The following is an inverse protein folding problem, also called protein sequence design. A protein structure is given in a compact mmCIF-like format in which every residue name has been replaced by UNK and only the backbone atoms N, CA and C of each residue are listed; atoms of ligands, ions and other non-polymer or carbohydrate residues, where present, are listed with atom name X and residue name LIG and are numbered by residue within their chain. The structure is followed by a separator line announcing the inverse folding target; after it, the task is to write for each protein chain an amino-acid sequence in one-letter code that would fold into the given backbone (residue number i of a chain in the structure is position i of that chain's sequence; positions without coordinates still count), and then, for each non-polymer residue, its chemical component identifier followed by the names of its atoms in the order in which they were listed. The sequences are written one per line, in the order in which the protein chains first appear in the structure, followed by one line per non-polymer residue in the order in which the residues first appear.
data_IF_172624399234
#
_entry.id   IF_172624399234
#
_cell.length_a   1.000
_cell.length_b   1.000
_cell.length_c   1.000
_cell.angle_alpha   90.00
_cell.angle_beta   90.00
_cell.angle_gamma   90.00
#
_symmetry.space_group_name_H-M   'P 1'
#
loop_
_entity.id
_entity.type
_entity.pdbx_description
1 polymer ?
#
# COMPACT_ATOMS: atom_id res chain seq x y z
N UNK A 1 32.53 -0.48 -6.71
CA UNK A 1 31.19 -0.24 -6.38
C UNK A 1 29.81 -1.36 -6.35
N UNK A 2 29.89 -2.75 -6.48
CA UNK A 2 28.86 -3.75 -6.03
C UNK A 2 28.91 -3.83 -4.54
N UNK A 3 30.28 -4.22 -4.04
CA UNK A 3 30.78 -4.08 -2.23
C UNK A 3 29.96 -2.86 -1.66
N UNK A 4 30.18 -1.77 -1.92
CA UNK A 4 29.64 -0.59 -1.25
C UNK A 4 28.15 -0.73 -1.02
N UNK A 5 27.17 -1.31 -1.97
CA UNK A 5 25.80 -1.61 -2.71
C UNK A 5 25.45 -2.60 -1.61
N UNK A 6 26.45 -3.62 -1.35
CA UNK A 6 25.70 -4.87 -0.09
C UNK A 6 26.31 -4.44 1.24
N UNK A 7 27.24 -3.70 1.25
CA UNK A 7 27.44 -3.31 2.42
C UNK A 7 26.40 -2.49 2.96
N UNK A 8 26.13 -1.97 1.99
CA UNK A 8 24.72 -1.00 2.74
C UNK A 8 23.33 -1.66 2.60
N UNK A 9 22.93 -2.43 2.22
CA UNK A 9 22.13 -3.51 2.29
C UNK A 9 22.09 -4.51 3.19
N UNK A 10 23.46 -5.07 3.26
CA UNK A 10 23.82 -5.93 4.85
C UNK A 10 23.45 -5.02 5.63
N UNK A 11 23.97 -3.97 6.07
CA UNK A 11 24.16 -3.28 7.33
C UNK A 11 22.73 -2.70 7.73
N UNK A 12 21.48 -2.25 6.34
CA UNK A 12 20.13 -1.64 6.65
C UNK A 12 19.39 -2.90 6.89
N UNK A 13 19.57 -4.17 6.47
CA UNK A 13 18.84 -5.15 6.84
C UNK A 13 18.85 -5.72 7.86
N UNK A 14 20.16 -5.71 8.44
CA UNK A 14 20.76 -6.41 9.79
C UNK A 14 20.59 -5.62 11.40
N UNK A 15 20.64 -4.48 10.95
CA UNK A 15 20.59 -3.26 12.28
C UNK A 15 19.63 -3.06 13.03
N UNK A 16 18.32 -3.60 11.99
CA UNK A 16 16.56 -3.55 13.02
C UNK A 16 16.30 -4.82 13.30
N UNK A 17 16.38 -4.96 14.34
CA UNK A 17 15.70 -6.26 14.99
C UNK A 17 14.10 -5.69 15.01
N UNK A 18 13.79 -5.84 13.70
CA UNK A 18 12.14 -5.47 13.18
C UNK A 18 11.46 -6.01 14.28
N UNK A 19 10.16 -5.57 15.01
CA UNK A 19 9.31 -6.36 15.76
C UNK A 19 8.08 -7.16 14.67
N UNK A 20 7.83 -7.80 14.95
CA UNK A 20 7.30 -8.89 14.48
C UNK A 20 5.76 -8.74 14.14
N UNK A 21 5.40 -7.01 14.50
CA UNK A 21 4.24 -6.14 14.38
C UNK A 21 4.41 -5.29 13.24
N UNK A 22 6.10 -4.86 12.96
CA UNK A 22 6.47 -4.12 11.91
C UNK A 22 6.59 -4.49 10.27
N UNK A 23 6.74 -6.01 10.48
CA UNK A 23 7.55 -6.80 9.32
C UNK A 23 5.94 -7.67 8.90
N UNK A 24 4.62 -7.60 9.29
CA UNK A 24 3.19 -7.89 9.36
C UNK A 24 2.89 -6.54 8.95
N UNK A 25 3.24 -4.89 9.44
CA UNK A 25 2.44 -4.30 8.44
C UNK A 25 3.11 -4.13 7.49
N UNK A 26 4.28 -4.14 6.87
CA UNK A 26 4.94 -4.55 5.90
C UNK A 26 4.68 -5.13 4.76
N UNK A 27 4.07 -6.08 5.14
CA UNK A 27 3.48 -7.52 4.63
C UNK A 27 2.06 -6.79 3.91
N UNK A 28 1.66 -6.31 4.66
CA UNK A 28 0.05 -6.27 4.62
C UNK A 28 0.15 -5.13 3.58
N UNK A 29 0.42 -3.92 3.81
CA UNK A 29 0.93 -2.49 2.77
C UNK A 29 1.16 -3.37 1.50
N UNK A 30 2.22 -3.85 1.31
CA UNK A 30 2.87 -4.65 0.05
C UNK A 30 1.57 -5.30 -0.38
N UNK A 31 0.81 -6.07 0.40
CA UNK A 31 -0.68 -6.50 -0.81
C UNK A 31 -1.36 -6.04 -0.79
N UNK A 32 -2.01 -4.87 -0.19
CA UNK A 32 -2.92 -3.62 -0.44
C UNK A 32 -1.86 -3.21 -2.06
N UNK A 33 -1.02 -2.90 -2.15
CA UNK A 33 -0.70 -1.99 -3.08
C UNK A 33 -0.68 -3.25 -4.20
N UNK A 34 -0.12 -4.45 -4.53
CA UNK A 34 -0.31 -5.37 -5.38
C UNK A 34 -1.84 -5.28 -5.73
N UNK A 35 -2.82 -5.62 -4.62
CA UNK A 35 -4.57 -5.49 -5.22
C UNK A 35 -4.67 -4.24 -5.58
N UNK A 36 -4.35 -3.15 -5.28
CA UNK A 36 -4.67 -2.19 -5.79
C UNK A 36 -4.18 -1.92 -7.48
N UNK A 37 -2.75 -2.01 -7.34
CA UNK A 37 -2.40 -2.01 -8.86
C UNK A 37 -3.36 -3.37 -9.69
N UNK A 38 -3.65 -4.49 -9.15
CA UNK A 38 -4.18 -5.60 -9.80
C UNK A 38 -5.97 -5.03 -9.98
N UNK A 39 -6.51 -4.66 -9.30
CA UNK A 39 -7.41 -3.86 -9.81
C UNK A 39 -7.67 -3.00 -10.74
N UNK A 40 -6.63 -1.44 -10.71
CA UNK A 40 -6.32 -0.54 -11.75
C UNK A 40 -6.51 -1.55 -12.81
N UNK A 41 -5.60 -2.53 -13.35
CA UNK A 41 -5.18 -3.13 -14.24
C UNK A 41 -6.39 -4.11 -15.16
N UNK A 42 -6.93 -4.42 -14.28
CA UNK A 42 -8.61 -5.31 -14.41
C UNK A 42 -9.52 -3.96 -15.46
N UNK A 43 -9.90 -2.84 -14.42
CA UNK A 43 -10.40 -1.78 -14.70
C UNK A 43 -10.16 -1.11 -15.97
N UNK A 44 -8.98 -0.78 -16.38
CA UNK A 44 -7.98 -0.31 -17.62
C UNK A 44 -9.39 -1.19 -18.58
N UNK A 45 -8.48 -2.95 -18.74
CA UNK A 45 -8.93 -3.62 -19.98
C UNK A 45 -10.69 -3.54 -19.57
N UNK A 46 -11.04 -3.92 -18.82
CA UNK A 46 -12.79 -3.66 -18.87
C UNK A 46 -13.50 -2.38 -19.13
N UNK A 47 -12.73 -1.21 -19.61
CA UNK A 47 -12.82 0.09 -19.82
C UNK A 47 -12.50 0.18 -21.04
N UNK A 48 -12.09 -0.46 -21.60
CA UNK A 48 -11.34 -0.16 -23.37
C UNK A 48 -12.01 -1.17 -23.96
N UNK A 49 -12.74 -2.48 -23.37
CA UNK A 49 -14.34 -3.13 -23.97
C UNK A 49 -15.27 -2.66 -23.80
N UNK A 50 -15.87 -1.65 -22.86
CA UNK A 50 -16.97 -1.45 -22.46
C UNK A 50 -16.84 0.40 -21.64
N UNK A 51 -18.43 1.06 -21.96
CA UNK A 51 -18.99 2.18 -21.72
C UNK A 51 -18.41 2.12 -19.94
N UNK A 52 -17.51 3.17 -19.27
CA UNK A 52 -17.22 2.85 -17.35
C UNK A 52 -17.66 4.19 -17.42
N UNK A 53 -18.45 3.86 -16.10
CA UNK A 53 -18.90 4.79 -15.08
C UNK A 53 -17.59 5.66 -14.18
N UNK A 54 -17.19 7.44 -14.39
CA UNK A 54 -16.44 7.99 -14.31
C UNK A 54 -16.13 7.93 -12.51
N UNK A 55 -16.95 7.69 -12.19
CA UNK A 55 -17.07 7.50 -10.85
C UNK A 55 -16.30 6.70 -10.04
N UNK A 56 -16.32 5.40 -10.92
CA UNK A 56 -15.27 4.19 -10.27
C UNK A 56 -14.42 4.31 -10.44
N UNK A 57 -13.33 4.99 -11.93
CA UNK A 57 -12.09 5.43 -12.30
C UNK A 57 -11.98 6.30 -10.92
N UNK A 58 -12.58 7.07 -10.60
CA UNK A 58 -12.06 8.20 -9.47
C UNK A 58 -11.64 7.42 -8.38
N UNK A 59 -12.52 6.40 -7.95
CA UNK A 59 -12.32 5.70 -7.06
C UNK A 59 -11.17 4.69 -6.83
N UNK A 60 -10.63 4.31 -7.95
CA UNK A 60 -10.12 3.23 -8.37
C UNK A 60 -8.01 4.14 -7.97
N UNK A 61 -8.36 5.47 -9.24
CA UNK A 61 -7.04 6.15 -8.91
C UNK A 61 -6.99 6.82 -7.50
N UNK A 62 -7.89 7.03 -6.80
CA UNK A 62 -8.10 7.02 -5.45
C UNK A 62 -7.82 5.74 -4.27
N UNK A 63 -7.70 5.05 -4.39
CA UNK A 63 -7.55 3.66 -3.58
C UNK A 63 -5.88 3.70 -4.35
N UNK A 64 -5.42 3.79 -5.48
CA UNK A 64 -3.99 3.75 -5.79
C UNK A 64 -3.13 4.70 -5.08
N UNK A 65 -3.47 5.91 -5.32
CA UNK A 65 -3.27 6.78 -4.46
C UNK A 65 -2.83 6.78 -3.08
N UNK A 66 -3.94 6.39 -2.17
CA UNK A 66 -3.57 6.20 -0.59
C UNK A 66 -2.70 4.64 -0.58
N UNK A 67 -2.94 3.50 -1.64
CA UNK A 67 -2.16 2.47 -1.28
C UNK A 67 -0.31 3.20 -1.52
N UNK A 68 0.04 3.57 -2.61
CA UNK A 68 1.24 4.27 -2.60
C UNK A 68 1.61 5.21 -1.53
N UNK A 69 1.03 5.60 -1.09
CA UNK A 69 1.72 6.62 0.29
C UNK A 69 1.63 6.30 1.14
N UNK A 70 0.70 4.91 1.51
CA UNK A 70 0.90 3.87 2.71
C UNK A 70 2.46 3.05 2.70
N UNK A 71 2.70 2.87 1.44
CA UNK A 71 3.56 1.82 1.42
C UNK A 71 5.01 2.83 1.48
N UNK A 72 5.25 4.22 1.09
CA UNK A 72 6.08 5.08 0.98
C UNK A 72 6.36 5.53 3.01
N UNK A 73 4.98 5.76 3.06
CA UNK A 73 4.79 5.67 4.69
C UNK A 73 5.41 4.44 5.69
N UNK A 74 5.34 3.53 5.34
CA UNK A 74 5.86 2.20 5.87
C UNK A 74 7.26 2.26 5.76
N UNK A 75 7.67 2.28 4.33
CA UNK A 75 9.27 2.06 4.43
C UNK A 75 9.64 3.31 4.88
N UNK A 76 9.58 4.47 5.53
CA UNK A 76 10.08 5.89 5.92
C UNK A 76 9.68 5.29 7.24
N UNK A 77 8.73 5.19 7.92
CA UNK A 77 8.65 4.85 9.23
C UNK A 77 9.34 3.88 10.12
N UNK A 78 9.91 2.70 8.99
CA UNK A 78 11.17 1.22 9.31
C UNK A 78 12.31 1.95 9.22
N UNK A 79 12.40 3.31 8.87
CA UNK A 79 14.36 3.62 8.37
C UNK A 79 14.33 4.72 9.40
N UNK A 80 12.79 5.90 9.96
CA UNK A 80 13.53 6.84 10.44
C UNK A 80 13.52 6.59 12.07
N UNK A 81 12.16 6.42 12.22
CA UNK A 81 11.37 6.75 13.66
C UNK A 81 11.33 5.50 14.67
N UNK A 82 12.71 5.56 15.44
CA UNK A 82 12.36 4.60 17.19
C UNK A 82 12.05 5.35 18.13
N UNK A 83 11.04 7.05 17.58
CA UNK A 83 11.46 7.55 18.73
C UNK A 83 9.74 7.87 19.14
N UNK A 84 9.22 7.70 18.01
CA UNK A 84 7.30 8.03 18.15
C UNK A 84 7.01 6.62 17.49
N UNK A 85 7.44 5.34 17.52
CA UNK A 85 6.89 4.31 17.22
C UNK A 85 5.79 3.88 17.19
N UNK A 86 5.09 3.92 18.65
CA UNK A 86 3.35 3.70 18.21
C UNK A 86 2.71 4.69 17.74
N UNK A 87 3.18 5.73 17.34
CA UNK A 87 2.11 7.09 16.58
C UNK A 87 1.93 6.61 15.29
N UNK A 88 3.59 5.96 15.03
CA UNK A 88 3.86 5.88 13.30
C UNK A 88 2.95 4.51 13.00
N UNK A 89 3.01 3.53 14.00
CA UNK A 89 2.50 2.08 13.80
C UNK A 89 1.11 2.39 13.46
N UNK A 90 0.07 3.19 14.22
CA UNK A 90 -1.49 3.53 14.69
C UNK A 90 -1.88 4.27 13.54
N UNK A 91 -0.55 5.02 13.11
CA UNK A 91 -1.15 5.81 11.50
C UNK A 91 -1.38 4.90 10.52
N UNK A 92 -0.32 3.94 9.98
CA UNK A 92 0.03 2.70 9.01
C UNK A 92 -0.95 2.06 9.12
N UNK A 93 -1.51 1.11 10.40
CA UNK A 93 -3.05 0.42 10.58
C UNK A 93 -3.71 1.46 10.54
N UNK A 94 -4.42 2.43 10.74
CA UNK A 94 -5.38 3.59 10.13
C UNK A 94 -5.87 3.33 8.74
N UNK A 95 -4.85 3.87 8.37
CA UNK A 95 -4.35 3.68 6.32
C UNK A 95 -4.64 2.43 5.52
N UNK A 96 -4.16 1.51 6.40
CA UNK A 96 -4.66 0.22 6.34
C UNK A 96 -6.06 0.06 6.04
N UNK A 97 -6.56 -0.13 7.33
CA UNK A 97 -8.11 -0.22 7.54
C UNK A 97 -8.76 0.57 6.37
N UNK A 98 -8.42 2.00 6.10
CA UNK A 98 -8.98 2.86 5.15
C UNK A 98 -8.87 2.47 3.78
N UNK A 99 -7.74 1.58 3.32
CA UNK A 99 -7.70 1.45 1.94
C UNK A 99 -8.30 -0.29 2.14
N UNK A 100 -8.14 -0.93 3.31
CA UNK A 100 -9.61 -2.03 3.12
C UNK A 100 -10.74 -1.79 2.98
N UNK A 101 -11.24 -0.76 3.45
CA UNK A 101 -12.68 -0.55 2.90
C UNK A 101 -12.93 0.65 2.28
N UNK A 102 -11.95 0.97 1.19
CA UNK A 102 -12.16 1.68 -0.16
C UNK A 102 -12.10 0.43 -0.99
N UNK A 103 -11.34 -0.93 -0.84
CA UNK A 103 -11.60 -2.08 -1.73
C UNK A 103 -12.68 -2.22 -1.83
N UNK A 104 -13.28 -2.85 -0.39
CA UNK A 104 -14.13 -3.17 -0.29
C UNK A 104 -15.69 -2.56 -1.30
N UNK A 105 -15.77 -0.79 -1.11
CA UNK A 105 -16.71 0.03 -1.66
C UNK A 105 -16.43 -0.52 -2.85
N UNK A 106 -15.37 -0.76 -3.65
CA UNK A 106 -14.90 -0.37 -5.01
C UNK A 106 -15.99 -2.15 -5.67
N UNK A 107 -15.66 -3.26 -4.52
CA UNK A 107 -16.18 -4.31 -5.22
C UNK A 107 -17.60 -4.42 -4.89
N UNK A 108 -18.16 -3.76 -3.97
CA UNK A 108 -19.97 -3.68 -3.68
C UNK A 108 -20.45 -2.68 -4.38
N UNK A 109 -20.06 -1.56 -5.41
CA UNK A 109 -20.31 -1.18 -6.34
C UNK A 109 -21.12 -1.93 -7.59
N UNK A 110 -22.06 -2.68 -7.60
CA UNK A 110 -22.97 -3.77 -8.64
C UNK A 110 -22.84 -2.14 -9.22
N UNK A 111 -22.88 -2.46 -10.99
CA UNK A 111 -23.48 -1.63 -12.13
C UNK A 111 -24.91 -1.90 -11.38
N UNK A 112 -25.60 -1.07 -11.29
CA UNK A 112 -26.58 -0.13 -11.70
C UNK A 112 -26.77 -0.37 -13.17
N UNK A 113 -27.68 -1.71 -13.74
CA UNK A 113 -27.79 -1.66 -14.88
C UNK A 113 -28.76 -0.25 -15.65
#
# INVERSE_FOLDING_TARGET
MKDFTILITESWFFKMAYSWIEILQLIVAFVIVITSYCIIGFFIYKKIRHKYSVLKLVLNTALLFFSTILLIYTLLIMNILYNNWAVANYLTLFLEVVCSILIVIIFSFKTAK
#
